data_IF_008716434159
#
_entry.id   IF_008716434159
#
_cell.length_a   1.000
_cell.length_b   1.000
_cell.length_c   1.000
_cell.angle_alpha   90.00
_cell.angle_beta   90.00
_cell.angle_gamma   90.00
#
_symmetry.space_group_name_H-M   'P 1'
#
loop_
_entity.id
_entity.type
_entity.pdbx_description
1 polymer ?
#
# COMPACT_ATOMS: atom_id res chain seq x y z
N UNK A 1 2.04 -14.43 -27.84
CA UNK A 1 1.40 -15.05 -27.19
C UNK A 1 0.44 -13.99 -26.12
N UNK A 2 -0.52 -13.83 -25.99
CA UNK A 2 -1.74 -13.03 -25.00
C UNK A 2 -1.70 -13.22 -23.50
N UNK A 3 -1.16 -11.99 -22.91
CA UNK A 3 -1.14 -12.47 -21.14
C UNK A 3 -2.22 -12.81 -20.56
N UNK A 4 -2.50 -13.68 -20.11
CA UNK A 4 -3.81 -14.38 -18.66
C UNK A 4 -4.23 -13.27 -17.60
N UNK A 5 -5.52 -13.15 -17.76
CA UNK A 5 -5.45 -11.66 -16.73
C UNK A 5 -6.98 -12.44 -16.10
N UNK A 6 -7.38 -13.55 -16.01
CA UNK A 6 -8.66 -14.43 -15.76
C UNK A 6 -8.36 -14.28 -14.42
N UNK A 7 -7.34 -15.27 -13.72
CA UNK A 7 -6.83 -15.88 -12.21
C UNK A 7 -5.34 -14.57 -11.93
N UNK A 8 -5.40 -14.37 -10.69
CA UNK A 8 -4.29 -14.08 -10.35
C UNK A 8 -3.20 -14.93 -10.50
N UNK A 9 -1.99 -14.42 -10.84
CA UNK A 9 -0.55 -15.06 -10.78
C UNK A 9 -0.23 -15.91 -9.15
N UNK A 10 0.29 -16.72 -9.23
CA UNK A 10 1.03 -17.39 -7.92
C UNK A 10 2.55 -17.24 -8.08
N UNK A 11 2.79 -17.10 -9.09
CA UNK A 11 4.38 -16.75 -9.24
C UNK A 11 4.99 -15.37 -8.47
N UNK A 12 5.78 -15.79 -7.75
CA UNK A 12 6.91 -15.50 -6.70
C UNK A 12 6.91 -14.00 -7.32
N UNK A 13 7.25 -12.93 -6.41
CA UNK A 13 8.08 -11.69 -7.14
C UNK A 13 9.68 -12.12 -6.75
N UNK A 14 10.84 -11.16 -6.66
CA UNK A 14 12.48 -11.05 -6.69
C UNK A 14 12.53 -10.79 -5.15
N UNK A 15 11.55 -9.77 -4.80
CA UNK A 15 11.50 -8.94 -3.96
C UNK A 15 10.85 -9.73 -2.82
N UNK A 16 10.14 -10.48 -3.07
CA UNK A 16 9.04 -11.27 -1.63
C UNK A 16 10.83 -12.12 -0.93
N UNK A 17 11.72 -12.08 -1.40
CA UNK A 17 12.91 -12.31 -0.25
C UNK A 17 13.29 -11.25 0.51
N UNK A 18 12.78 -11.53 1.53
CA UNK A 18 13.34 -10.46 2.45
C UNK A 18 14.67 -10.55 3.31
N UNK A 19 15.74 -11.05 2.90
CA UNK A 19 16.43 -11.00 3.31
C UNK A 19 17.43 -10.21 1.84
N UNK A 20 16.99 -9.99 0.78
CA UNK A 20 17.53 -9.44 -0.25
C UNK A 20 17.69 -7.38 0.39
N UNK A 21 18.96 -7.11 -0.11
CA UNK A 21 19.75 -6.25 0.18
C UNK A 21 20.64 -5.51 -0.91
N UNK A 22 21.11 -4.35 -0.80
CA UNK A 22 21.59 -3.29 -1.51
C UNK A 22 21.77 -2.99 -2.46
N UNK A 23 21.92 -1.98 -4.09
CA UNK A 23 21.78 -0.94 -4.18
C UNK A 23 20.45 -1.45 -5.16
N UNK A 24 20.74 -2.72 -5.90
CA UNK A 24 19.42 -3.12 -7.18
C UNK A 24 18.07 -3.42 -6.25
N UNK A 25 18.20 -3.56 -4.60
CA UNK A 25 16.83 -3.20 -3.98
C UNK A 25 16.28 -1.99 -3.79
N UNK A 26 17.70 -1.01 -3.48
CA UNK A 26 17.64 0.40 -3.09
C UNK A 26 17.09 1.39 -4.37
N UNK A 27 17.41 0.90 -5.39
CA UNK A 27 17.18 1.28 -6.93
C UNK A 27 15.73 1.33 -7.65
N UNK A 28 15.75 -0.38 -7.34
CA UNK A 28 14.15 -0.56 -7.10
C UNK A 28 12.81 0.26 -6.18
N UNK A 29 12.81 0.17 -4.85
CA UNK A 29 12.76 0.83 -4.30
C UNK A 29 12.13 2.74 -4.56
N UNK A 30 13.32 2.90 -4.98
CA UNK A 30 13.00 4.53 -5.12
C UNK A 30 12.65 4.87 -6.65
N UNK A 31 12.71 3.78 -7.67
CA UNK A 31 11.95 3.97 -8.64
C UNK A 31 10.79 3.78 -8.88
N UNK A 32 10.15 2.65 -8.34
CA UNK A 32 8.55 2.25 -7.73
C UNK A 32 8.45 3.28 -7.08
N UNK A 33 8.79 3.80 -6.03
CA UNK A 33 8.37 5.16 -5.23
C UNK A 33 7.94 6.74 -6.47
N UNK A 34 8.79 7.12 -7.02
CA UNK A 34 9.04 8.12 -8.13
C UNK A 34 8.29 7.68 -8.81
N UNK A 35 7.56 6.48 -9.48
CA UNK A 35 7.00 6.29 -10.78
C UNK A 35 5.19 6.58 -10.17
N UNK A 36 5.56 5.83 -8.78
CA UNK A 36 3.95 5.85 -8.12
C UNK A 36 3.59 7.40 -7.88
N UNK A 37 4.13 8.53 -7.05
CA UNK A 37 4.45 9.49 -7.30
C UNK A 37 3.69 10.36 -7.95
N UNK A 38 4.46 10.21 -9.85
CA UNK A 38 4.49 10.59 -10.57
C UNK A 38 3.34 10.11 -11.39
N UNK A 39 2.42 8.81 -10.80
CA UNK A 39 1.18 8.66 -11.32
C UNK A 39 0.08 8.87 -10.98
N UNK A 40 0.37 9.37 -9.32
CA UNK A 40 -0.53 9.73 -8.81
C UNK A 40 -1.35 9.17 -7.68
N UNK A 41 -0.54 8.18 -7.51
CA UNK A 41 -0.66 7.24 -6.11
C UNK A 41 -0.53 7.30 -5.26
N UNK A 42 0.16 8.33 -4.25
CA UNK A 42 0.02 8.85 -3.17
C UNK A 42 -1.23 9.65 -2.87
N UNK A 43 -1.30 10.52 -4.10
CA UNK A 43 -2.82 11.20 -3.93
C UNK A 43 -3.94 9.89 -3.51
N UNK A 44 -3.97 9.10 -3.88
CA UNK A 44 -5.20 8.20 -4.55
C UNK A 44 -5.09 8.01 -3.07
N UNK A 45 -4.14 7.69 -2.06
CA UNK A 45 -4.25 6.87 -0.69
C UNK A 45 -4.72 8.24 0.02
N UNK A 46 -4.23 9.12 -0.39
CA UNK A 46 -4.32 11.28 0.58
C UNK A 46 -5.75 11.01 0.35
N UNK A 47 -6.27 11.24 -0.52
CA UNK A 47 -8.31 10.98 -1.08
C UNK A 47 -8.61 10.11 0.07
N UNK A 48 -8.53 8.82 0.44
CA UNK A 48 -8.79 7.94 0.93
C UNK A 48 -9.05 8.19 2.72
N UNK A 49 -7.75 8.55 2.87
CA UNK A 49 -7.44 9.62 4.18
C UNK A 49 -8.48 10.62 4.13
N UNK A 50 -8.83 11.62 3.61
CA UNK A 50 -9.21 12.81 3.66
C UNK A 50 -10.96 12.17 3.99
N UNK A 51 -11.30 11.26 3.46
CA UNK A 51 -12.62 10.40 3.11
C UNK A 51 -12.40 10.13 4.91
N UNK A 52 -12.16 9.11 5.46
CA UNK A 52 -11.86 8.99 6.80
C UNK A 52 -12.29 9.59 8.06
N UNK A 53 -11.01 10.90 7.75
CA UNK A 53 -10.81 12.06 8.24
C UNK A 53 -12.13 13.24 8.10
N UNK A 54 -12.90 12.94 7.91
CA UNK A 54 -13.81 14.19 7.34
C UNK A 54 -15.37 14.36 8.36
N UNK A 55 -14.88 13.27 9.48
CA UNK A 55 -15.26 13.79 10.88
C UNK A 55 -14.74 13.67 11.84
N UNK A 56 -13.68 14.06 11.73
CA UNK A 56 -12.30 14.01 12.86
C UNK A 56 -12.33 15.63 13.32
N UNK A 57 -11.87 16.39 14.16
CA UNK A 57 -11.59 17.57 14.64
C UNK A 57 -10.11 17.65 13.92
N UNK A 58 -9.69 18.78 13.71
CA UNK A 58 -8.08 19.11 12.79
C UNK A 58 -6.98 18.86 14.36
N UNK A 59 -7.79 19.10 15.20
CA UNK A 59 -6.69 18.91 16.63
C UNK A 59 -6.66 17.41 17.04
N UNK A 60 -7.47 16.70 16.53
CA UNK A 60 -7.13 15.32 16.83
C UNK A 60 -6.24 14.88 16.42
N UNK A 61 -4.64 14.10 17.70
CA UNK A 61 -4.29 13.24 17.18
C UNK A 61 -4.69 12.04 16.52
N UNK A 62 -3.56 12.05 15.20
CA UNK A 62 -4.22 10.79 14.21
C UNK A 62 -3.33 9.84 13.78
N UNK A 63 -3.01 8.65 14.20
CA UNK A 63 -2.50 7.61 14.03
C UNK A 63 -2.57 7.00 12.99
N UNK A 64 -1.61 6.80 12.00
CA UNK A 64 -1.23 6.22 10.96
C UNK A 64 -0.41 5.17 10.28
N UNK A 65 -1.12 3.94 9.94
CA UNK A 65 0.48 2.75 10.00
C UNK A 65 -0.17 1.93 8.78
N UNK A 66 0.98 2.20 7.70
CA UNK A 66 1.64 1.95 7.10
C UNK A 66 2.05 0.45 6.29
N UNK A 67 0.97 -0.47 5.76
CA UNK A 67 1.80 -1.96 5.95
C UNK A 67 2.27 -1.93 3.84
N UNK A 68 4.15 -2.33 4.14
CA UNK A 68 4.65 -2.69 3.04
C UNK A 68 4.91 -1.46 2.73
N UNK A 69 5.74 -0.60 3.47
CA UNK A 69 5.78 0.65 3.45
C UNK A 69 6.49 1.22 2.45
N UNK A 70 7.41 0.45 1.95
CA UNK A 70 8.57 0.41 1.26
C UNK A 70 9.53 1.32 1.61
N UNK A 71 10.22 2.24 0.82
CA UNK A 71 11.09 3.86 1.27
C UNK A 71 9.85 4.64 2.08
N UNK A 72 9.26 4.21 2.19
CA UNK A 72 8.77 5.26 3.14
C UNK A 72 7.91 6.66 2.51
N UNK A 73 7.94 6.16 1.04
CA UNK A 73 7.89 7.69 0.44
C UNK A 73 6.23 7.74 1.21
N UNK A 74 5.35 7.26 1.19
CA UNK A 74 3.35 7.50 1.86
C UNK A 74 3.52 7.87 2.61
N UNK A 75 4.59 8.34 3.75
CA UNK A 75 4.33 8.58 4.88
C UNK A 75 5.02 9.86 4.59
N UNK A 76 6.17 10.02 3.72
CA UNK A 76 6.55 11.29 3.84
C UNK A 76 5.71 12.29 3.15
N UNK A 77 4.93 11.77 2.25
CA UNK A 77 3.76 13.03 1.25
C UNK A 77 2.52 12.70 2.59
N UNK A 78 2.58 11.86 3.88
CA UNK A 78 1.48 12.21 4.37
C UNK A 78 1.73 13.25 5.59
N UNK A 79 3.25 13.31 6.18
CA UNK A 79 4.01 14.31 6.74
C UNK A 79 3.92 15.59 6.06
N UNK A 80 4.17 15.56 4.94
CA UNK A 80 4.36 17.04 4.79
C UNK A 80 2.90 17.76 4.71
N UNK A 81 2.19 16.60 4.09
CA UNK A 81 0.32 17.37 4.08
C UNK A 81 0.06 17.10 5.48
N UNK A 82 0.23 17.02 6.70
CA UNK A 82 -0.12 17.07 7.84
C UNK A 82 0.92 18.60 8.26
N UNK A 83 1.75 18.79 8.31
CA UNK A 83 2.31 20.02 8.21
C UNK A 83 1.46 20.98 7.48
N UNK A 84 1.39 21.00 6.21
CA UNK A 84 0.40 21.95 5.48
C UNK A 84 -0.92 22.61 5.57
N UNK A 85 -1.89 21.18 6.34
CA UNK A 85 -2.72 21.84 6.58
C UNK A 85 -3.49 21.64 8.70
N UNK A 86 -2.11 22.03 9.09
CA UNK A 86 -1.98 21.90 10.47
C UNK A 86 -2.65 20.49 11.29
N UNK A 87 -2.13 19.54 10.62
CA UNK A 87 -3.10 18.51 11.53
C UNK A 87 -1.95 17.54 12.04
N UNK A 88 -2.22 16.84 13.29
CA UNK A 88 -1.21 15.92 14.22
C UNK A 88 -1.27 14.59 13.65
N UNK A 89 -0.43 13.75 12.88
CA UNK A 89 -0.11 12.47 12.47
C UNK A 89 1.21 12.13 13.09
N UNK A 90 0.78 11.01 13.49
CA UNK A 90 1.92 9.91 14.05
C UNK A 90 1.82 8.79 13.44
N UNK A 91 2.91 8.67 12.52
CA UNK A 91 3.07 7.94 11.39
C UNK A 91 4.01 6.70 11.85
N UNK A 92 3.50 5.37 11.47
CA UNK A 92 4.29 3.86 11.27
C UNK A 92 4.56 3.48 10.12
N UNK A 93 5.60 3.10 9.63
CA UNK A 93 5.86 2.26 8.83
C UNK A 93 6.36 1.05 8.92
N UNK A 94 5.61 -0.03 8.27
CA UNK A 94 6.16 -1.74 8.62
C UNK A 94 6.38 -1.86 7.05
N UNK A 95 7.85 -2.88 7.34
CA UNK A 95 7.89 -3.57 5.88
C UNK A 95 8.76 -5.07 7.10
N UNK A 96 8.65 -5.89 5.90
CA UNK A 96 9.40 -7.27 6.56
C UNK A 96 10.52 -7.48 5.96
N UNK A 97 11.19 -6.35 5.39
CA UNK A 97 12.80 -6.43 4.81
C UNK A 97 13.11 -5.30 5.53
N UNK A 98 14.24 -5.37 6.24
CA UNK A 98 15.19 -4.59 7.68
C UNK A 98 16.01 -3.34 6.63
N UNK A 99 16.43 -4.30 5.36
CA UNK A 99 17.02 -3.19 4.21
C UNK A 99 16.38 -2.32 3.93
N UNK A 100 14.95 -2.34 3.74
CA UNK A 100 13.75 -1.40 2.93
C UNK A 100 13.93 -0.04 4.37
N UNK A 101 13.84 -0.82 5.29
CA UNK A 101 13.54 -0.23 6.57
C UNK A 101 14.38 0.91 6.87
N UNK A 102 15.39 0.34 6.64
CA UNK A 102 16.96 1.78 6.84
C UNK A 102 16.94 2.23 6.09
N UNK A 103 16.52 2.21 5.23
CA UNK A 103 16.46 2.61 3.64
C UNK A 103 15.26 3.97 4.23
N UNK A 104 14.28 3.40 4.20
CA UNK A 104 12.94 4.30 4.26
C UNK A 104 13.54 5.33 5.53
N UNK A 105 14.18 4.80 6.58
CA UNK A 105 14.62 5.90 7.76
C UNK A 105 15.99 6.72 7.48
N UNK A 106 16.92 6.11 6.84
CA UNK A 106 17.48 7.30 5.98
C UNK A 106 16.68 8.26 5.41
N UNK A 107 15.90 8.10 4.37
CA UNK A 107 15.16 9.15 3.65
C UNK A 107 14.31 10.10 4.64
N UNK A 108 14.05 9.81 5.49
CA UNK A 108 13.03 10.03 6.78
C UNK A 108 13.84 10.98 7.72
N UNK A 109 14.86 11.05 7.56
CA UNK A 109 15.84 11.38 8.79
C UNK A 109 15.30 13.22 9.22
N UNK A 110 14.80 13.94 8.71
CA UNK A 110 14.22 14.79 8.50
C UNK A 110 12.75 15.27 9.05
N UNK A 111 12.01 13.56 9.72
CA UNK A 111 10.79 13.58 9.94
C UNK A 111 10.64 13.44 11.47
N UNK A 112 10.07 14.01 12.52
CA UNK A 112 9.92 13.88 13.84
C UNK A 112 8.95 12.64 13.73
N UNK A 113 8.02 12.96 12.93
CA UNK A 113 6.16 11.97 13.51
C UNK A 113 6.42 11.19 12.95
N UNK A 114 7.68 10.64 12.28
CA UNK A 114 7.64 9.40 10.97
C UNK A 114 8.45 8.31 11.66
N UNK A 115 7.92 7.14 12.08
CA UNK A 115 8.77 5.84 13.13
C UNK A 115 8.53 4.79 11.87
N UNK A 116 9.58 3.41 12.32
CA UNK A 116 9.80 2.25 11.07
C UNK A 116 9.89 1.31 11.96
N UNK A 117 9.43 0.09 11.66
CA UNK A 117 9.38 -1.19 12.26
C UNK A 117 9.58 -2.45 10.70
N UNK A 118 10.75 -3.42 11.33
CA UNK A 118 11.27 -4.13 10.51
C UNK A 118 10.27 -5.64 11.13
N UNK A 119 8.91 -6.18 10.50
CA UNK A 119 8.01 -7.40 10.79
C UNK A 119 7.76 -7.72 10.03
N UNK A 120 7.72 -9.22 9.42
CA UNK A 120 7.00 -10.08 8.89
C UNK A 120 5.60 -9.97 9.34
N UNK A 121 4.44 -9.38 8.96
CA UNK A 121 3.14 -8.93 9.20
C UNK A 121 2.04 -10.35 9.19
N UNK A 122 2.97 -11.31 8.43
CA UNK A 122 1.85 -12.66 8.33
C UNK A 122 2.35 -13.79 9.84
N UNK A 123 4.05 -13.31 10.00
CA UNK A 123 4.12 -14.24 11.28
C UNK A 123 4.32 -13.63 12.46
N UNK A 124 3.97 -12.44 12.51
CA UNK A 124 4.07 -10.95 14.10
C UNK A 124 2.75 -10.61 13.48
N UNK A 125 1.85 -10.89 13.46
CA UNK A 125 0.50 -10.18 13.45
C UNK A 125 0.29 -8.79 14.05
N UNK A 126 0.55 -9.15 15.67
CA UNK A 126 0.64 -8.22 16.70
C UNK A 126 1.76 -7.06 16.43
N UNK A 127 2.49 -6.74 15.38
CA UNK A 127 3.43 -5.70 15.01
C UNK A 127 2.42 -4.30 14.54
N UNK A 128 1.05 -5.29 14.49
CA UNK A 128 0.02 -4.39 13.88
C UNK A 128 -0.39 -3.51 15.70
N UNK A 129 0.16 -2.31 15.70
CA UNK A 129 -0.27 -1.69 17.04
C UNK A 129 -1.89 -1.30 16.95
N UNK A 130 -2.72 -0.74 17.79
CA UNK A 130 -3.74 -0.16 17.81
C UNK A 130 -3.59 1.02 16.52
N UNK A 131 -4.17 1.47 15.81
CA UNK A 131 -3.79 2.82 15.11
C UNK A 131 -5.40 3.34 14.36
N UNK A 132 -5.42 4.85 14.00
CA UNK A 132 -6.71 5.30 13.39
C UNK A 132 -6.90 4.69 12.39
N UNK A 133 -5.63 4.70 11.65
CA UNK A 133 -5.94 4.59 9.67
C UNK A 133 -4.88 3.56 9.37
N UNK A 134 -5.03 2.17 9.15
CA UNK A 134 -4.36 1.18 8.34
C UNK A 134 -4.47 1.72 6.73
N UNK A 135 -3.08 1.59 5.96
CA UNK A 135 -2.68 1.51 4.75
C UNK A 135 -1.86 0.65 4.10
N UNK A 136 -2.34 0.24 2.93
CA UNK A 136 -1.44 -0.98 2.33
C UNK A 136 -1.64 -0.45 0.88
N UNK A 137 -0.08 -0.11 0.67
CA UNK A 137 -0.26 0.90 -1.00
C UNK A 137 0.66 0.28 -1.81
N UNK A 138 0.61 -0.97 -2.50
CA UNK A 138 0.87 -1.38 -3.44
C UNK A 138 2.01 -2.89 -3.05
N UNK A 139 0.94 -3.52 -1.99
CA UNK A 139 1.17 -4.31 -0.75
C UNK A 139 0.36 -5.63 -1.35
N UNK A 140 -0.40 -4.91 -1.26
CA UNK A 140 -1.43 -6.67 -0.63
C UNK A 140 -1.71 -7.23 -2.15
N UNK A 141 -1.57 -7.15 -3.55
CA UNK A 141 -1.12 -8.00 -4.09
C UNK A 141 -0.18 -9.33 -3.78
N UNK A 142 1.09 -8.92 -2.84
CA UNK A 142 2.04 -10.01 -2.97
C UNK A 142 1.41 -11.13 -1.88
N UNK A 143 -0.17 -11.10 -1.39
CA UNK A 143 -0.54 -12.05 -0.20
C UNK A 143 -1.69 -13.05 -1.10
N UNK A 144 -1.48 -14.38 -0.85
CA UNK A 144 -2.49 -15.32 -1.11
C UNK A 144 -4.00 -15.33 -0.81
N UNK A 145 -5.17 -15.69 -1.67
CA UNK A 145 -6.09 -15.19 -1.14
C UNK A 145 -6.86 -14.95 0.36
N UNK A 146 -6.07 -16.60 1.02
CA UNK A 146 -6.40 -16.67 2.40
C UNK A 146 -5.72 -15.61 3.61
N UNK A 147 -4.38 -15.24 3.21
CA UNK A 147 -3.70 -14.10 3.67
C UNK A 147 -4.39 -13.04 3.87
N UNK A 148 -5.13 -12.60 2.49
CA UNK A 148 -5.91 -11.31 2.07
C UNK A 148 -6.83 -11.84 2.86
N UNK A 149 -7.88 -12.22 3.17
CA UNK A 149 -8.86 -12.63 4.14
C UNK A 149 -8.41 -12.09 5.53
N UNK A 150 -7.66 -12.95 5.56
CA UNK A 150 -7.06 -12.95 7.78
C UNK A 150 -5.93 -11.93 8.02
N UNK A 151 -5.57 -10.73 6.72
CA UNK A 151 -4.81 -9.45 7.05
C UNK A 151 -5.94 -8.58 6.86
N UNK A 152 -7.45 -8.65 6.15
CA UNK A 152 -8.49 -7.55 6.12
C UNK A 152 -9.04 -7.51 7.76
N UNK A 153 -9.05 -8.69 8.41
CA UNK A 153 -9.81 -9.04 9.62
C UNK A 153 -8.74 -8.76 11.06
N UNK A 154 -7.80 -8.58 10.49
CA UNK A 154 -6.60 -7.94 11.45
C UNK A 154 -6.97 -6.16 11.42
N UNK A 155 -6.58 -6.05 9.96
CA UNK A 155 -7.25 -4.32 9.93
C UNK A 155 -8.09 -4.04 10.45
N UNK A 156 -9.58 -4.75 10.43
CA UNK A 156 -10.62 -4.29 10.98
C UNK A 156 -10.43 -4.27 12.21
N UNK A 157 -10.07 -5.42 13.30
CA UNK A 157 -9.85 -5.25 14.20
C UNK A 157 -8.52 -4.09 14.90
N UNK A 158 -7.89 -3.75 14.53
CA UNK A 158 -6.60 -2.78 14.39
C UNK A 158 -6.51 -1.21 14.26
N UNK A 159 -7.69 -0.86 13.24
CA UNK A 159 -8.19 0.22 13.14
C UNK A 159 -9.13 1.05 13.61
N UNK A 160 -9.08 2.11 13.62
CA UNK A 160 -10.62 2.13 14.91
C UNK A 160 -11.38 3.05 13.66
N UNK A 161 -10.68 4.12 12.88
CA UNK A 161 -11.11 4.50 11.82
C UNK A 161 -11.61 3.83 10.52
N UNK A 162 -10.39 3.33 9.92
CA UNK A 162 -11.33 2.48 8.77
C UNK A 162 -9.11 2.11 8.25
N UNK A 163 -9.28 1.55 7.17
CA UNK A 163 -8.37 1.45 6.41
C UNK A 163 -8.44 2.03 4.60
N UNK A 164 -7.42 2.11 4.16
CA UNK A 164 -7.30 3.18 2.34
C UNK A 164 -5.75 1.72 2.03
N UNK A 165 -6.31 0.76 1.29
CA UNK A 165 -6.02 -0.02 0.25
C UNK A 165 -5.96 0.51 -1.07
N UNK A 166 -4.55 1.15 -1.95
CA UNK A 166 -4.09 1.39 -3.16
C UNK A 166 -3.46 0.32 -4.10
N UNK A 167 -4.05 -0.25 -4.44
CA UNK A 167 -3.20 -1.49 -5.34
C UNK A 167 -3.55 -1.64 -6.75
N UNK A 168 -3.35 -2.37 -7.80
CA UNK A 168 -3.14 -2.65 -8.75
C UNK A 168 -4.05 -3.48 -9.10
N UNK A 169 -4.59 -2.90 -10.79
CA UNK A 169 -5.82 -3.42 -11.48
C UNK A 169 -5.28 -4.70 -12.49
N UNK A 170 -5.60 -6.10 -12.16
CA UNK A 170 -4.98 -6.69 -13.21
C UNK A 170 -5.48 -6.67 -14.66
N UNK A 171 -4.93 -6.17 -15.47
CA UNK A 171 -4.85 -5.41 -16.62
C UNK A 171 -3.73 -5.97 -17.63
N UNK A 172 -4.41 -6.99 -18.72
CA UNK A 172 -3.61 -6.82 -19.93
C UNK A 172 -3.18 -5.96 -20.38
N UNK A 173 -4.10 -4.66 -20.76
CA UNK A 173 -3.50 -3.46 -21.20
C UNK A 173 -2.60 -2.76 -20.22
N UNK A 174 -2.63 -3.02 -18.85
CA UNK A 174 -1.39 -1.77 -18.10
C UNK A 174 -0.26 -3.05 -18.01
N UNK A 175 -0.01 -4.54 -17.92
CA UNK A 175 0.48 -5.28 -18.22
C UNK A 175 1.80 -4.63 -19.40
N UNK A 176 1.09 -4.63 -21.04
CA UNK A 176 1.85 -4.28 -21.78
C UNK A 176 2.15 -2.63 -21.55
N UNK A 177 1.39 -1.46 -21.02
CA UNK A 177 1.19 -0.23 -21.01
C UNK A 177 3.00 -0.23 -19.85
N UNK A 178 3.03 -1.11 -18.95
CA UNK A 178 4.17 -1.29 -18.00
C UNK A 178 5.48 -1.87 -18.31
N UNK A 179 5.35 -2.71 -19.37
CA UNK A 179 6.64 -2.76 -20.46
C UNK A 179 7.27 -1.68 -21.32
N UNK A 180 6.70 -0.61 -22.06
CA UNK A 180 6.67 0.41 -22.57
C UNK A 180 6.99 1.16 -21.51
N UNK A 181 6.58 1.76 -19.97
CA UNK A 181 7.15 2.39 -19.01
C UNK A 181 8.32 1.97 -18.62
N UNK A 182 8.91 0.57 -18.56
CA UNK A 182 10.15 0.07 -17.83
C UNK A 182 10.97 0.59 -18.97
N UNK A 183 10.73 0.60 -20.56
CA UNK A 183 11.91 0.97 -21.10
C UNK A 183 12.46 2.14 -21.35
N UNK A 184 10.97 3.40 -20.80
CA UNK A 184 11.07 4.87 -20.58
C UNK A 184 11.52 4.93 -19.56
N UNK A 185 11.88 4.23 -18.23
CA UNK A 185 12.63 4.47 -17.18
C UNK A 185 13.26 3.89 -16.88
N UNK A 186 14.41 3.40 -17.75
CA UNK A 186 15.58 2.89 -17.61
C UNK A 186 15.38 1.35 -15.67
N UNK A 187 14.20 0.83 -16.00
CA UNK A 187 14.27 -0.21 -14.75
C UNK A 187 14.88 -1.09 -14.78
N UNK A 188 15.86 -1.66 -13.72
CA UNK A 188 16.62 -3.09 -13.90
C UNK A 188 15.97 -4.20 -14.19
N UNK A 189 16.29 -5.42 -14.33
CA UNK A 189 15.74 -6.72 -14.72
C UNK A 189 14.60 -6.89 -13.58
N UNK A 190 14.95 -6.91 -12.11
CA UNK A 190 14.12 -6.95 -11.07
C UNK A 190 13.42 -6.18 -11.27
N UNK A 191 12.91 -5.31 -10.93
CA UNK A 191 12.01 -4.19 -11.32
C UNK A 191 10.61 -4.57 -12.27
N UNK A 192 11.51 -4.93 -13.39
CA UNK A 192 10.98 -5.01 -14.45
C UNK A 192 10.14 -6.05 -14.73
N UNK A 193 11.05 -7.55 -13.90
CA UNK A 193 10.23 -8.66 -13.87
C UNK A 193 8.97 -8.86 -12.64
N UNK A 194 9.53 -8.37 -11.42
CA UNK A 194 8.43 -8.17 -10.49
C UNK A 194 7.20 -7.23 -10.95
N UNK A 195 7.32 -6.48 -11.35
CA UNK A 195 6.16 -5.21 -11.84
C UNK A 195 4.97 -5.52 -12.34
N UNK A 196 5.61 -6.52 -13.56
CA UNK A 196 5.00 -7.56 -14.62
C UNK A 196 4.04 -8.62 -13.83
N UNK A 197 4.58 -9.12 -13.13
CA UNK A 197 4.41 -9.87 -11.91
C UNK A 197 3.36 -9.17 -11.23
N UNK A 198 3.57 -8.47 -10.27
CA UNK A 198 2.44 -7.36 -9.50
C UNK A 198 1.45 -7.12 -10.16
N UNK A 199 1.47 -6.76 -11.16
CA UNK A 199 0.05 -6.95 -12.53
C UNK A 199 -0.52 -8.10 -12.65
N UNK A 200 0.03 -8.66 -12.85
CA UNK A 200 -0.44 -10.52 -12.82
C UNK A 200 -1.28 -10.95 -11.41
N UNK A 201 -0.72 -10.68 -10.29
CA UNK A 201 -1.09 -10.64 -9.08
C UNK A 201 -1.79 -9.64 -8.43
N UNK A 202 -2.29 -9.04 -8.96
CA UNK A 202 -2.89 -7.60 -9.05
C UNK A 202 -4.41 -7.91 -9.21
N UNK A 203 -5.63 -6.87 -8.88
CA UNK A 203 -6.80 -7.40 -8.74
C UNK A 203 -7.96 -7.22 -10.09
N UNK A 204 -9.13 -7.90 -9.99
CA UNK A 204 -10.10 -7.21 -10.63
C UNK A 204 -11.06 -7.02 -9.48
N UNK A 205 -11.71 -5.67 -9.79
CA UNK A 205 -13.12 -5.24 -8.71
C UNK A 205 -13.63 -6.58 -7.84
N UNK A 206 -14.19 -7.57 -8.40
CA UNK A 206 -14.45 -8.97 -8.37
C UNK A 206 -14.02 -9.56 -7.40
N UNK A 207 -12.64 -9.96 -7.36
CA UNK A 207 -11.68 -10.08 -6.54
C UNK A 207 -12.03 -9.38 -5.17
N UNK A 208 -12.09 -8.09 -5.07
CA UNK A 208 -12.02 -7.06 -4.01
C UNK A 208 -13.47 -7.09 -3.23
N UNK A 209 -14.70 -7.17 -4.17
CA UNK A 209 -15.86 -7.27 -3.43
C UNK A 209 -15.83 -8.54 -2.83
N UNK A 210 -15.29 -10.12 -3.24
CA UNK A 210 -15.60 -11.51 -3.00
C UNK A 210 -14.77 -11.45 -1.56
N UNK A 211 -13.61 -10.67 -1.28
CA UNK A 211 -12.33 -10.53 -0.12
C UNK A 211 -13.22 -9.27 1.09
N UNK A 212 -14.20 -8.84 0.65
CA UNK A 212 -14.90 -7.79 1.60
C UNK A 212 -16.30 -8.86 1.94
N UNK A 213 -16.17 -9.73 1.70
CA UNK A 213 -18.15 -10.10 1.65
C UNK A 213 -17.28 -11.50 2.61
N UNK A 214 -16.40 -12.28 2.24
CA UNK A 214 -15.51 -13.32 3.00
C UNK A 214 -14.93 -12.60 4.40
N UNK A 215 -14.43 -11.10 4.51
CA UNK A 215 -14.05 -10.93 5.75
C UNK A 215 -14.71 -10.01 6.31
N UNK A 216 -16.32 -9.78 5.99
CA UNK A 216 -17.49 -9.47 6.80
C UNK A 216 -17.67 -7.58 6.70
N UNK A 217 -16.66 -7.54 6.03
CA UNK A 217 -16.64 -5.92 5.46
C UNK A 217 -18.16 -5.35 5.35
N UNK A 218 -18.54 -4.34 6.43
CA UNK A 218 -19.79 -3.66 6.27
C UNK A 218 -20.03 -2.58 4.98
N UNK A 219 -19.14 -1.39 5.29
CA UNK A 219 -19.45 -0.28 5.15
C UNK A 219 -17.62 -0.07 4.17
N UNK A 220 -17.96 -0.22 2.87
CA UNK A 220 -16.90 -0.87 1.99
C UNK A 220 -17.33 0.48 0.81
N UNK A 221 -16.24 0.70 0.09
CA UNK A 221 -15.82 1.44 -0.88
C UNK A 221 -14.83 0.94 -1.99
N UNK A 222 -15.38 0.41 -3.33
CA UNK A 222 -14.35 0.62 -4.04
C UNK A 222 -14.21 1.39 -5.52
N UNK A 223 -13.22 1.97 -5.61
CA UNK A 223 -13.29 2.58 -6.94
C UNK A 223 -12.10 2.40 -7.66
N UNK A 224 -12.23 2.57 -8.59
CA UNK A 224 -11.12 1.95 -9.71
C UNK A 224 -10.39 3.95 -9.54
N UNK A 225 -9.14 3.80 -10.23
CA UNK A 225 -8.62 5.12 -10.20
C UNK A 225 -7.33 5.03 -11.35
N UNK A 226 -6.67 6.30 -12.21
CA UNK A 226 -5.21 6.28 -12.55
C UNK A 226 -4.00 5.79 -11.78
N UNK A 227 -3.21 5.50 -12.17
CA UNK A 227 -3.70 4.25 -13.32
C UNK A 227 -2.90 2.95 -13.06
N UNK A 228 -4.47 2.43 -13.40
CA UNK A 228 -4.72 0.69 -13.41
C UNK A 228 -4.45 0.35 -11.89
N UNK A 229 -5.07 0.97 -10.84
CA UNK A 229 -5.85 0.81 -9.62
C UNK A 229 -7.11 1.03 -9.19
N UNK A 230 -6.89 0.06 -7.99
CA UNK A 230 -8.62 0.49 -7.02
C UNK A 230 -8.16 1.23 -5.62
N UNK A 231 -8.60 2.01 -5.33
CA UNK A 231 -8.99 2.84 -4.02
C UNK A 231 -9.66 1.90 -3.33
N UNK A 232 -9.56 1.21 -2.53
CA UNK A 232 -10.39 0.37 -1.36
C UNK A 232 -10.33 1.18 -0.17
N UNK A 233 -11.46 1.34 0.42
CA UNK A 233 -12.03 1.92 1.79
C UNK A 233 -12.57 1.46 2.26
N UNK A 234 -12.25 0.89 3.75
CA UNK A 234 -13.23 0.58 4.72
C UNK A 234 -13.54 1.96 5.55
N UNK A 235 -14.77 2.23 6.21
CA UNK A 235 -14.93 2.95 7.33
C UNK A 235 -16.07 2.20 8.49
N UNK A 236 -14.88 2.16 9.42
CA UNK A 236 -15.63 1.60 10.62
C UNK A 236 -17.19 2.12 11.41
N UNK A 237 -17.17 3.53 11.13
CA UNK A 237 -18.39 3.63 11.48
C UNK A 237 -19.09 5.05 10.71
N UNK A 238 -20.42 5.06 10.44
CA UNK A 238 -21.14 6.14 9.72
C UNK A 238 -20.94 7.16 10.35
N UNK A 239 -21.00 7.92 9.51
CA UNK A 239 -20.81 9.35 10.25
C UNK A 239 -22.62 9.52 10.83
N UNK A 240 -21.90 9.99 12.26
CA UNK A 240 -23.36 10.09 12.83
C UNK A 240 -23.69 11.90 12.57
N UNK A 241 -24.56 12.08 12.00
CA UNK A 241 -24.91 13.15 11.38
C UNK A 241 -25.20 14.14 12.97
#
# INVERSE_FOLDING_TARGET
MFVDTRYRSTEPEIMDDFKLEGEILRDALDKIASINRLLGGNKVTLEGIKYLLSAQPKSAVIRITDIGCGNGDMLRTLADYAKKESLNFILTGIDANNFTIEHARSLSAGYTDISYQCADILKEPDAIEQTDILLCTLTLHHFNNLEIISLLQSFKLKARLGFVINDLQRSAIAYYLFLALCFVFGLNEMSRKDGLISILRGFKRADLISYSEQSALKLYYIKWKWAFRYQWILKQHERKN
#
